data_IF_544252168201
#
_entry.id   IF_544252168201
#
_cell.length_a   1.000
_cell.length_b   1.000
_cell.length_c   1.000
_cell.angle_alpha   90.00
_cell.angle_beta   90.00
_cell.angle_gamma   90.00
#
_symmetry.space_group_name_H-M   'P 1'
#
loop_
_entity.id
_entity.type
_entity.pdbx_description
1 polymer ?
#
# COMPACT_ATOMS: atom_id res chain seq x y z
N UNK A 1 -17.10 62.12 3.54
CA UNK A 1 -16.39 61.34 2.75
C UNK A 1 -16.52 60.01 2.97
N UNK A 2 -17.24 59.45 1.77
CA UNK A 2 -17.67 57.61 1.27
C UNK A 2 -17.83 56.86 2.40
N UNK A 3 -18.98 56.93 3.12
CA UNK A 3 -18.73 55.12 3.41
C UNK A 3 -19.08 54.12 2.34
N UNK A 4 -19.19 54.28 1.21
CA UNK A 4 -19.09 53.59 0.02
C UNK A 4 -17.68 52.74 -0.04
N UNK A 5 -16.71 53.40 0.24
CA UNK A 5 -15.81 52.88 -0.61
C UNK A 5 -14.78 51.95 0.37
N UNK A 6 -15.25 51.60 1.53
CA UNK A 6 -15.14 50.48 2.58
C UNK A 6 -16.15 49.32 1.97
N UNK A 7 -17.16 48.86 1.69
CA UNK A 7 -17.64 47.92 0.85
C UNK A 7 -17.29 47.35 0.10
N UNK A 8 -16.67 47.50 -0.82
CA UNK A 8 -16.25 47.40 -1.78
C UNK A 8 -14.61 46.30 -1.93
N UNK A 9 -13.83 47.26 -1.00
CA UNK A 9 -12.77 46.59 -0.80
C UNK A 9 -12.91 45.32 0.04
N UNK A 10 -13.81 45.11 1.11
CA UNK A 10 -14.33 43.98 2.03
C UNK A 10 -14.95 43.03 1.12
N UNK A 11 -15.67 43.08 -0.25
CA UNK A 11 -16.02 41.95 -1.08
C UNK A 11 -15.25 41.61 -1.98
N UNK A 12 -14.48 42.13 -2.39
CA UNK A 12 -13.20 41.63 -3.06
C UNK A 12 -11.88 40.75 -2.41
N UNK A 13 -12.02 40.81 -1.30
CA UNK A 13 -10.97 39.71 -0.32
C UNK A 13 -11.73 38.08 -0.43
N UNK A 14 -12.75 38.66 -0.28
CA UNK A 14 -13.98 36.94 -0.63
C UNK A 14 -13.99 36.09 -1.37
N UNK A 15 -13.51 36.38 -2.69
CA UNK A 15 -13.37 36.20 -3.73
C UNK A 15 -11.80 35.60 -4.50
N UNK A 16 -10.92 35.72 -3.72
CA UNK A 16 -9.76 35.13 -3.72
C UNK A 16 -8.97 34.33 -3.02
N UNK A 17 -10.23 33.49 -2.44
CA UNK A 17 -9.81 32.17 -1.79
C UNK A 17 -9.85 31.41 -3.35
N UNK A 18 -9.00 32.28 -4.29
CA UNK A 18 -8.66 30.83 -5.19
C UNK A 18 -9.05 29.28 -4.59
N UNK A 19 -9.38 28.60 -6.05
CA UNK A 19 -9.52 27.33 -6.23
C UNK A 19 -7.85 26.76 -5.35
N UNK A 20 -8.54 26.20 -4.57
CA UNK A 20 -8.36 24.59 -4.38
C UNK A 20 -9.40 23.77 -4.90
N UNK A 21 -8.59 23.87 -6.45
CA UNK A 21 -9.21 22.50 -7.28
C UNK A 21 -8.60 21.52 -5.92
N UNK A 22 -9.66 20.81 -5.31
CA UNK A 22 -9.31 19.72 -5.32
C UNK A 22 -9.44 18.32 -6.72
N UNK A 23 -8.04 18.56 -7.31
CA UNK A 23 -8.24 17.33 -7.92
C UNK A 23 -7.83 16.54 -7.54
N UNK A 24 -8.91 15.88 -6.76
CA UNK A 24 -9.01 14.16 -6.13
C UNK A 24 -8.77 13.60 -7.61
N UNK A 25 -7.42 13.43 -8.17
CA UNK A 25 -6.83 12.93 -9.23
C UNK A 25 -6.81 11.40 -8.02
N UNK A 26 -7.84 10.85 -8.02
CA UNK A 26 -7.79 9.44 -7.56
C UNK A 26 -6.65 8.44 -8.46
N UNK A 27 -5.38 8.49 -8.22
CA UNK A 27 -4.42 7.63 -8.84
C UNK A 27 -4.86 6.30 -8.58
N UNK A 28 -5.60 5.56 -9.06
CA UNK A 28 -5.76 3.43 -9.22
C UNK A 28 -4.37 3.66 -9.70
N UNK A 29 -3.67 2.71 -8.92
CA UNK A 29 -2.12 1.96 -9.58
C UNK A 29 -2.63 0.51 -9.12
N UNK A 30 -2.62 -0.47 -10.37
CA UNK A 30 -2.58 -1.57 -9.92
C UNK A 30 -1.18 -2.84 -10.46
N UNK A 31 -0.88 -3.63 -9.90
CA UNK A 31 0.49 -4.40 -9.71
C UNK A 31 0.04 -5.96 -9.65
N UNK A 32 0.56 -6.58 -10.71
CA UNK A 32 0.45 -7.79 -10.80
C UNK A 32 1.43 -8.56 -11.31
N UNK A 33 1.79 -9.58 -10.43
CA UNK A 33 2.81 -10.62 -11.00
C UNK A 33 2.35 -12.05 -10.72
N UNK A 34 2.45 -12.84 -11.68
CA UNK A 34 2.08 -14.40 -11.95
C UNK A 34 4.11 -15.41 -11.96
N UNK A 35 3.82 -15.89 -11.60
CA UNK A 35 4.70 -16.85 -11.15
C UNK A 35 4.45 -18.15 -11.93
N UNK A 36 4.65 -18.54 -13.58
CA UNK A 36 4.11 -19.58 -14.07
C UNK A 36 5.50 -20.33 -14.28
N UNK A 37 6.09 -20.93 -13.51
CA UNK A 37 7.02 -22.14 -13.43
C UNK A 37 6.78 -22.60 -12.05
N UNK A 38 7.27 -24.01 -11.94
CA UNK A 38 6.98 -24.92 -11.13
C UNK A 38 8.04 -24.49 -9.76
N UNK A 39 7.90 -24.54 -8.29
CA UNK A 39 8.57 -24.70 -7.16
C UNK A 39 10.71 -25.32 -7.80
N UNK A 40 11.22 -24.48 -7.81
CA UNK A 40 12.49 -25.29 -7.88
C UNK A 40 13.09 -25.65 -6.70
N UNK A 41 13.47 -26.86 -6.03
CA UNK A 41 13.68 -27.68 -5.35
C UNK A 41 15.03 -27.13 -5.43
N UNK A 42 15.59 -26.67 -4.40
CA UNK A 42 17.59 -26.53 -3.78
C UNK A 42 17.84 -27.35 -3.18
N UNK A 43 18.86 -28.38 -3.74
CA UNK A 43 19.68 -29.17 -3.39
C UNK A 43 19.97 -29.53 -1.65
N UNK A 44 19.48 -28.17 -1.11
CA UNK A 44 19.61 -28.40 0.72
C UNK A 44 18.54 -28.16 1.00
N UNK A 45 17.45 -28.94 0.67
CA UNK A 45 15.69 -29.31 1.06
C UNK A 45 15.14 -27.62 1.65
N UNK A 46 15.60 -26.63 1.12
CA UNK A 46 14.70 -25.44 1.40
C UNK A 46 13.95 -25.67 0.45
N UNK A 47 12.36 -25.13 0.86
CA UNK A 47 11.25 -25.01 -0.63
C UNK A 47 11.56 -23.35 -0.31
N UNK A 48 11.27 -23.35 -1.41
CA UNK A 48 11.46 -21.36 -1.55
C UNK A 48 9.89 -21.50 -1.55
N UNK A 49 9.51 -20.92 -1.00
CA UNK A 49 7.99 -20.52 -0.84
C UNK A 49 7.47 -20.00 -2.02
N UNK A 50 6.76 -19.92 -3.30
CA UNK A 50 6.62 -19.25 -4.13
C UNK A 50 5.53 -18.82 -3.63
N UNK A 51 4.88 -17.38 -4.24
CA UNK A 51 3.99 -16.56 -4.78
C UNK A 51 3.06 -16.99 -5.96
N UNK A 52 2.69 -18.22 -6.21
CA UNK A 52 2.20 -18.58 -7.50
C UNK A 52 1.71 -17.10 -8.17
N UNK A 53 1.15 -16.39 -7.34
CA UNK A 53 0.48 -14.85 -8.39
C UNK A 53 0.15 -13.97 -7.06
N UNK A 54 0.13 -12.91 -7.31
CA UNK A 54 0.19 -11.63 -6.23
C UNK A 54 -0.60 -10.21 -7.44
N UNK A 55 -2.25 -9.99 -7.15
CA UNK A 55 -2.38 -8.89 -7.41
C UNK A 55 -2.50 -8.01 -6.34
N UNK A 56 -2.01 -6.57 -6.49
CA UNK A 56 -2.13 -5.62 -5.34
C UNK A 56 -2.83 -4.33 -6.30
N UNK A 57 -4.11 -3.98 -6.21
CA UNK A 57 -4.53 -2.89 -6.30
C UNK A 57 -4.46 -1.49 -5.28
N UNK A 58 -4.39 -0.59 -5.59
CA UNK A 58 -4.07 0.67 -4.92
C UNK A 58 -4.57 1.91 -5.14
N UNK A 59 -5.39 2.50 -3.99
CA UNK A 59 -6.32 4.07 -4.67
C UNK A 59 -5.05 4.76 -3.95
N UNK A 60 -4.47 5.66 -4.07
CA UNK A 60 -3.66 6.80 -3.35
C UNK A 60 -4.74 8.20 -3.89
N UNK A 61 -4.82 8.65 -2.45
CA UNK A 61 -5.39 9.86 -2.39
C UNK A 61 -4.61 10.94 -1.55
N UNK A 62 -4.01 11.90 -1.89
CA UNK A 62 -3.08 12.99 -1.05
C UNK A 62 -1.99 11.33 -0.27
N UNK A 63 -1.68 11.62 0.95
CA UNK A 63 -0.99 10.84 1.80
C UNK A 63 -1.84 9.18 1.92
N UNK A 64 -2.88 9.36 2.03
CA UNK A 64 -3.96 7.93 2.11
C UNK A 64 -3.26 6.86 1.34
N UNK A 65 -3.81 5.46 1.75
CA UNK A 65 -3.52 4.53 0.47
C UNK A 65 -5.20 3.86 1.15
N UNK A 66 -5.74 3.23 0.29
CA UNK A 66 -6.52 2.30 0.56
C UNK A 66 -5.93 1.39 -0.82
N UNK A 67 -6.39 -0.35 -0.54
CA UNK A 67 -5.82 -1.20 -1.60
C UNK A 67 -6.59 -2.51 -1.10
N UNK A 68 -6.65 -3.33 -1.80
CA UNK A 68 -7.08 -4.57 -2.06
C UNK A 68 -6.12 -5.56 -2.71
N UNK A 69 -5.74 -7.10 -2.21
CA UNK A 69 -5.00 -7.51 -2.46
C UNK A 69 -5.30 -8.72 -2.70
N UNK A 70 -4.51 -9.65 -3.49
CA UNK A 70 -5.34 -10.78 -3.87
C UNK A 70 -3.78 -12.05 -4.49
N UNK A 71 -3.43 -13.01 -3.40
CA UNK A 71 -2.71 -13.73 -3.26
C UNK A 71 -2.31 -15.13 -3.62
N UNK A 72 -2.13 -16.16 -4.39
CA UNK A 72 -2.33 -17.33 -4.35
C UNK A 72 -0.88 -17.88 -3.78
N UNK A 73 -1.22 -18.52 -2.91
CA UNK A 73 0.24 -18.92 -2.71
C UNK A 73 0.59 -20.95 -3.26
N UNK A 74 1.63 -21.45 -3.23
CA UNK A 74 1.96 -22.25 -3.72
C UNK A 74 1.10 -23.34 -3.23
N UNK A 75 0.70 -23.63 -2.11
CA UNK A 75 -0.21 -24.59 -1.39
C UNK A 75 -1.36 -24.56 -1.95
N UNK A 76 -1.66 -23.94 -2.84
CA UNK A 76 -3.44 -23.38 -3.32
C UNK A 76 -4.36 -22.89 -2.58
N UNK A 77 -3.49 -21.78 -1.13
CA UNK A 77 -4.59 -21.00 -0.27
C UNK A 77 -4.70 -19.87 -1.17
N UNK A 78 -5.45 -19.23 -1.43
CA UNK A 78 -6.18 -18.43 -1.79
C UNK A 78 -6.11 -17.23 -0.65
N UNK A 79 -5.15 -16.04 -0.46
CA UNK A 79 -5.27 -14.91 0.77
C UNK A 79 -5.70 -13.99 0.04
N UNK A 80 -7.49 -13.05 -0.13
CA UNK A 80 -7.38 -11.93 -0.24
C UNK A 80 -8.09 -10.91 1.21
N UNK A 81 -7.69 -9.47 0.98
CA UNK A 81 -7.48 -8.66 1.98
C UNK A 81 -7.35 -7.49 1.53
N UNK A 82 -7.92 -6.32 2.14
CA UNK A 82 -7.81 -5.31 2.54
C UNK A 82 -6.96 -4.27 3.12
N UNK A 83 -6.25 -3.42 2.54
CA UNK A 83 -4.98 -2.42 2.56
C UNK A 83 -5.75 -1.20 3.08
N UNK A 84 -4.89 -0.62 4.36
CA UNK A 84 -5.79 0.85 4.85
C UNK A 84 -4.30 1.49 5.64
N UNK A 85 -3.63 2.37 4.89
CA UNK A 85 -2.49 2.79 5.20
C UNK A 85 -2.52 4.33 4.88
N UNK A 86 -0.81 4.46 5.13
CA UNK A 86 -0.34 6.19 4.75
C UNK A 86 1.02 5.44 3.47
N UNK A 87 1.17 6.84 2.59
CA UNK A 87 2.61 6.96 2.10
C UNK A 87 3.21 8.45 2.23
N UNK A 88 4.60 7.77 2.21
CA UNK A 88 5.61 8.87 1.94
C UNK A 88 6.70 8.50 1.67
N UNK A 89 7.48 9.42 0.89
CA UNK A 89 8.75 8.91 0.23
C UNK A 89 8.91 8.05 -1.29
N UNK A 90 7.54 7.53 -1.44
CA UNK A 90 6.96 6.28 -1.82
C UNK A 90 7.28 5.21 -1.28
N UNK A 91 6.86 5.33 0.57
CA UNK A 91 7.05 3.92 1.42
C UNK A 91 5.54 4.05 1.68
N UNK A 92 4.56 3.15 1.23
CA UNK A 92 3.72 2.85 1.82
C UNK A 92 3.82 1.96 3.28
N UNK A 93 3.06 2.35 4.32
CA UNK A 93 2.23 1.38 5.70
C UNK A 93 1.66 1.61 5.95
N UNK A 94 1.14 0.56 5.77
CA UNK A 94 -0.28 0.08 5.80
C UNK A 94 -0.98 -1.31 6.50
N UNK A 95 -1.73 -1.34 7.31
CA UNK A 95 -2.62 -2.10 7.76
C UNK A 95 -3.53 -3.27 6.85
N UNK A 96 -3.13 -4.17 6.87
CA UNK A 96 -3.67 -5.58 5.90
C UNK A 96 -4.76 -6.88 6.39
N UNK A 97 -5.30 -6.44 6.29
CA UNK A 97 -6.91 -7.14 7.16
C UNK A 97 -7.05 -8.33 6.24
N UNK A 98 -7.07 -9.72 6.52
CA UNK A 98 -7.63 -10.87 5.69
C UNK A 98 -8.24 -11.73 6.64
N UNK A 99 -8.58 -13.06 6.09
CA UNK A 99 -8.98 -13.69 6.53
C UNK A 99 -8.01 -15.36 6.53
N UNK A 100 -7.70 -16.07 7.37
CA UNK A 100 -7.13 -17.65 6.92
C UNK A 100 -7.40 -18.28 7.97
N UNK A 101 -7.72 -19.44 7.25
CA UNK A 101 -8.02 -20.34 8.35
C UNK A 101 -8.87 -20.33 9.54
N UNK A 102 -10.07 -19.48 8.99
CA UNK A 102 -11.06 -18.86 9.96
C UNK A 102 -11.18 -17.67 11.04
N UNK A 103 -10.11 -17.20 10.74
CA UNK A 103 -9.52 -16.08 11.85
C UNK A 103 -9.19 -14.89 11.37
N UNK A 104 -9.28 -13.82 11.62
CA UNK A 104 -9.15 -12.25 11.44
C UNK A 104 -7.78 -12.26 11.31
N UNK A 105 -6.98 -12.19 10.55
CA UNK A 105 -5.17 -11.76 10.54
C UNK A 105 -5.10 -10.10 10.26
N UNK A 106 -4.23 -9.52 11.25
CA UNK A 106 -4.51 -7.95 10.93
C UNK A 106 -2.87 -8.10 11.04
N UNK A 107 -2.44 -7.09 10.01
CA UNK A 107 -0.98 -7.08 9.66
C UNK A 107 -0.40 -6.27 9.26
N UNK A 108 0.67 -5.39 9.74
CA UNK A 108 1.61 -4.48 9.13
C UNK A 108 2.10 -4.66 7.26
N UNK A 109 2.24 -4.09 6.48
CA UNK A 109 2.86 -3.70 5.37
C UNK A 109 3.67 -2.72 4.98
N UNK A 110 4.51 -3.06 4.33
CA UNK A 110 5.64 -1.73 3.95
C UNK A 110 5.44 -2.39 2.50
N UNK A 111 5.23 -1.20 1.57
CA UNK A 111 5.22 -1.34 0.49
C UNK A 111 6.21 -0.27 -0.32
N UNK A 112 6.97 -0.45 -0.92
CA UNK A 112 8.09 0.54 -1.30
C UNK A 112 7.52 0.40 -3.22
N UNK A 113 7.18 1.87 -3.32
CA UNK A 113 7.30 1.72 -4.81
C UNK A 113 8.04 2.56 -5.86
N UNK A 114 8.23 1.72 -7.01
CA UNK A 114 8.70 2.97 -7.80
C UNK A 114 8.07 2.94 -8.86
N UNK A 115 9.10 3.50 -10.26
CA UNK A 115 8.36 4.29 -11.19
C UNK A 115 7.17 2.75 -11.63
N UNK A 116 7.42 1.75 -11.80
CA UNK A 116 6.79 0.59 -12.50
C UNK A 116 6.58 -0.41 -11.76
N UNK A 117 6.79 -0.54 -10.37
CA UNK A 117 6.80 -1.88 -9.71
C UNK A 117 6.06 -1.39 -8.61
N UNK A 118 6.12 -2.34 -7.40
CA UNK A 118 5.94 -2.42 -6.30
C UNK A 118 6.71 -3.41 -5.56
N UNK A 119 7.31 -3.14 -4.61
CA UNK A 119 7.58 -4.41 -3.71
C UNK A 119 7.16 -3.95 -1.98
N UNK A 120 7.23 -5.29 -1.58
CA UNK A 120 6.80 -5.73 -0.18
C UNK A 120 8.19 -5.71 0.15
N UNK A 121 8.23 -5.32 1.90
CA UNK A 121 9.18 -5.93 2.53
C UNK A 121 9.02 -7.24 2.71
N UNK A 122 9.98 -7.71 2.84
CA UNK A 122 10.33 -8.73 3.27
C UNK A 122 11.30 -9.34 4.90
N UNK A 123 10.87 -10.25 5.71
CA UNK A 123 11.93 -10.67 6.91
C UNK A 123 11.53 -9.25 7.67
N UNK A 124 12.52 -9.24 8.69
CA UNK A 124 12.04 -8.51 10.35
C UNK A 124 11.34 -8.85 11.26
N UNK A 125 11.32 -8.94 12.40
CA UNK A 125 10.41 -9.26 13.73
C UNK A 125 9.46 -8.58 13.92
N UNK A 126 8.20 -9.33 13.78
CA UNK A 126 6.67 -8.41 14.07
C UNK A 126 6.04 -9.24 15.55
N UNK A 127 5.84 -8.17 16.17
CA UNK A 127 5.12 -8.32 17.80
C UNK A 127 3.45 -8.04 17.49
N UNK A 128 2.66 -9.19 17.97
CA UNK A 128 1.24 -8.61 18.04
C UNK A 128 1.37 -7.10 19.18
N UNK A 129 0.69 -5.80 18.68
CA UNK A 129 -0.15 -5.07 19.58
C UNK A 129 -1.59 -4.84 19.33
N UNK A 130 -2.16 -4.81 19.95
CA UNK A 130 -3.95 -4.46 20.22
C UNK A 130 -4.35 -4.96 18.77
N UNK A 131 -4.26 -6.52 18.74
CA UNK A 131 -4.50 -7.37 17.89
C UNK A 131 -4.17 -7.24 16.18
N UNK A 132 -3.31 -6.68 16.03
CA UNK A 132 -2.41 -6.59 15.52
C UNK A 132 -0.88 -7.11 14.72
N UNK A 133 -0.19 -7.34 14.32
CA UNK A 133 1.19 -7.77 13.68
C UNK A 133 1.65 -6.51 13.26
N UNK A 134 2.79 -6.00 14.19
CA UNK A 134 3.46 -4.94 13.42
C UNK A 134 5.02 -5.04 13.68
N UNK A 135 5.28 -3.96 12.45
CA UNK A 135 7.20 -4.55 12.88
C UNK A 135 7.93 -4.01 14.17
N UNK A 136 8.68 -4.81 14.17
CA UNK A 136 9.53 -3.79 15.68
C UNK A 136 10.43 -3.20 15.68
N UNK A 137 10.43 -1.80 15.91
CA UNK A 137 11.32 -0.86 15.27
C UNK A 137 12.23 -1.14 15.53
N UNK A 138 13.21 -0.39 14.27
CA UNK A 138 14.88 -0.84 14.63
C UNK A 138 15.41 -1.99 13.68
N UNK A 139 14.69 -2.52 12.65
CA UNK A 139 15.40 -3.57 11.72
C UNK A 139 16.63 -2.46 10.83
N UNK A 140 17.71 -2.36 11.05
CA UNK A 140 18.67 -1.35 10.51
C UNK A 140 18.89 -1.96 9.25
N UNK A 141 18.28 -3.36 8.74
CA UNK A 141 18.51 -3.88 7.53
C UNK A 141 16.71 -4.26 7.14
N UNK A 142 16.35 -3.39 6.44
CA UNK A 142 15.19 -3.40 5.81
C UNK A 142 14.89 -4.24 4.37
N UNK A 143 15.31 -5.26 4.20
CA UNK A 143 15.27 -6.50 2.81
C UNK A 143 13.38 -6.19 2.23
N UNK A 144 13.89 -6.17 1.04
CA UNK A 144 12.85 -6.05 -0.34
C UNK A 144 12.55 -7.16 -1.11
N UNK A 145 11.53 -7.54 -1.06
CA UNK A 145 11.21 -8.94 -2.02
C UNK A 145 11.23 -8.82 -3.04
N UNK A 146 10.86 -9.43 -4.43
CA UNK A 146 10.92 -9.27 -5.60
C UNK A 146 10.21 -8.46 -6.21
N UNK A 147 10.85 -7.50 -7.55
CA UNK A 147 9.51 -6.58 -8.20
C UNK A 147 8.36 -6.98 -8.66
N UNK A 148 6.78 -6.35 -8.28
CA UNK A 148 5.75 -6.69 -8.69
C UNK A 148 5.28 -5.63 -9.65
N UNK A 149 5.46 -5.96 -11.03
CA UNK A 149 5.19 -5.18 -12.23
C UNK A 149 3.67 -4.49 -11.51
N UNK A 150 4.03 -2.87 -12.49
CA UNK A 150 2.80 -2.09 -12.58
C UNK A 150 1.83 -2.68 -14.23
N UNK A 151 0.92 -3.59 -13.87
CA UNK A 151 -0.51 -3.95 -15.19
C UNK A 151 -0.62 -2.43 -15.39
N UNK A 152 -0.70 -2.26 -17.00
CA UNK A 152 -1.34 -1.72 -17.81
C UNK A 152 -2.80 -1.50 -18.47
#
# INVERSE_FOLDING_TARGET
MNCRFLFYTLLSLITISLFTTCSDDEHQMVFEKIITSEPTLVENGEIIQFVDSTVLKLNIEEEKVFGEFDWNTSNTERISGKLIGTIHDNVIKAICSYEQGGSLIREEKVIKLGKNFAHFRIGGKMKLQDGVYLYSSNDENVEYGAKIPRKF
#
